data_IF_542698799882
#
_entry.id   IF_542698799882
#
_cell.length_a   1.000
_cell.length_b   1.000
_cell.length_c   1.000
_cell.angle_alpha   90.00
_cell.angle_beta   90.00
_cell.angle_gamma   90.00
#
_symmetry.space_group_name_H-M   'P 1'
#
loop_
_entity.id
_entity.type
_entity.pdbx_description
1 polymer ?
#
# COMPACT_ATOMS: atom_id res chain seq x y z
N UNK A 1 -10.91 15.63 25.14
CA UNK A 1 -12.02 14.98 24.60
C UNK A 1 -11.50 13.65 23.28
N UNK A 2 -10.80 14.09 22.11
CA UNK A 2 -10.02 13.25 20.99
C UNK A 2 -9.32 12.21 22.38
N UNK A 3 -8.29 12.44 22.87
CA UNK A 3 -7.98 11.47 23.82
C UNK A 3 -8.55 10.67 24.55
N UNK A 4 -9.17 11.42 25.27
CA UNK A 4 -9.83 10.54 26.79
C UNK A 4 -10.77 9.70 26.04
N UNK A 5 -11.73 9.48 24.94
CA UNK A 5 -12.19 8.70 24.16
C UNK A 5 -11.79 8.27 22.96
N UNK A 6 -11.05 8.51 21.78
CA UNK A 6 -10.81 8.09 20.70
C UNK A 6 -8.92 6.95 21.13
N UNK A 7 -8.20 7.77 21.66
CA UNK A 7 -6.89 7.51 22.04
C UNK A 7 -6.71 6.94 22.86
N UNK A 8 -7.43 6.99 23.91
CA UNK A 8 -7.55 5.80 24.96
C UNK A 8 -8.20 3.83 24.46
N UNK A 9 -9.17 4.30 23.31
CA UNK A 9 -9.63 2.80 22.93
C UNK A 9 -8.37 2.02 22.10
N UNK A 10 -7.64 3.81 21.01
CA UNK A 10 -7.03 3.53 20.12
C UNK A 10 -5.21 2.71 20.67
N UNK A 11 -5.19 3.07 22.36
CA UNK A 11 -4.25 2.37 23.05
C UNK A 11 -4.15 0.91 23.43
N UNK A 12 -5.56 0.66 23.64
CA UNK A 12 -5.90 -0.57 24.43
C UNK A 12 -5.77 -1.23 23.50
N UNK A 13 -6.37 -1.64 22.11
CA UNK A 13 -6.21 -1.81 21.21
C UNK A 13 -4.85 -2.06 20.61
N UNK A 14 -4.38 -1.06 19.81
CA UNK A 14 -2.92 -1.18 19.76
C UNK A 14 -2.03 -2.03 20.74
N UNK A 15 -2.34 -2.35 22.24
CA UNK A 15 -1.42 -2.79 23.04
C UNK A 15 -1.82 -4.46 23.22
N UNK A 16 -2.92 -4.46 22.44
CA UNK A 16 -3.40 -6.23 22.35
C UNK A 16 -2.87 -6.70 21.27
N UNK A 17 -2.07 -6.02 20.29
CA UNK A 17 -1.01 -6.34 18.70
C UNK A 17 0.28 -6.31 19.66
N UNK A 18 0.78 -7.83 18.96
CA UNK A 18 2.28 -7.33 19.25
C UNK A 18 2.74 -6.71 18.57
N UNK A 19 4.09 -6.22 19.00
CA UNK A 19 4.43 -4.82 18.21
C UNK A 19 5.17 -5.16 16.83
N UNK A 20 5.37 -6.91 16.31
CA UNK A 20 5.33 -7.05 15.34
C UNK A 20 5.04 -6.50 13.89
N UNK A 21 3.59 -6.79 14.65
CA UNK A 21 2.42 -6.69 13.81
C UNK A 21 2.26 -4.68 13.44
N UNK A 22 3.02 -4.34 14.22
CA UNK A 22 2.31 -2.59 14.29
C UNK A 22 2.43 -1.93 12.63
N UNK A 23 3.30 -2.62 12.04
CA UNK A 23 3.81 -2.30 10.47
C UNK A 23 2.74 -3.06 9.20
N UNK A 24 2.19 -4.07 9.67
CA UNK A 24 1.49 -4.34 8.97
C UNK A 24 -0.02 -3.68 8.54
N UNK A 25 -0.60 -3.85 7.74
CA UNK A 25 -1.49 -3.03 7.32
C UNK A 25 -3.05 -4.12 7.42
N UNK A 26 -2.79 -4.94 7.28
CA UNK A 26 -4.50 -5.88 7.48
C UNK A 26 -4.43 -6.17 8.95
N UNK A 27 -3.45 -6.09 9.85
CA UNK A 27 -3.71 -5.69 11.56
C UNK A 27 -4.08 -4.85 12.19
N UNK A 28 -3.73 -3.69 11.19
CA UNK A 28 -3.99 -2.49 11.78
C UNK A 28 -5.07 -1.31 11.13
N UNK A 29 -5.48 -2.12 10.40
CA UNK A 29 -6.41 -1.08 9.58
C UNK A 29 -8.16 -1.21 10.29
N UNK A 30 -8.16 -2.09 10.78
CA UNK A 30 -9.64 -2.12 11.67
C UNK A 30 -9.55 -1.19 13.20
N UNK A 31 -8.64 -1.38 13.31
CA UNK A 31 -7.83 -0.21 14.79
C UNK A 31 -7.86 1.24 14.36
N UNK A 32 -7.28 1.46 13.14
CA UNK A 32 -6.91 3.16 12.66
C UNK A 32 -8.34 3.56 12.13
N UNK A 33 -9.41 2.13 11.17
CA UNK A 33 -10.01 3.10 10.79
C UNK A 33 -11.32 3.51 12.19
N UNK A 34 -11.42 2.69 13.33
CA UNK A 34 -12.13 2.88 14.26
C UNK A 34 -11.88 4.06 15.15
N UNK A 35 -9.92 4.55 15.23
CA UNK A 35 -9.63 5.46 15.52
C UNK A 35 -10.07 6.58 14.99
N UNK A 36 -9.83 6.94 13.22
CA UNK A 36 -10.94 7.93 12.46
C UNK A 36 -12.20 7.81 12.82
N UNK A 37 -12.99 6.87 12.23
CA UNK A 37 -14.40 7.55 12.52
C UNK A 37 -14.66 8.12 13.79
N UNK A 38 -14.19 7.56 15.07
CA UNK A 38 -14.03 8.09 16.70
C UNK A 38 -14.09 10.01 16.13
N UNK A 39 -12.93 10.25 15.51
CA UNK A 39 -12.38 11.83 15.66
C UNK A 39 -13.27 12.25 15.10
N UNK A 40 -13.45 11.59 13.56
CA UNK A 40 -15.00 12.11 12.96
C UNK A 40 -16.21 12.51 13.50
N UNK A 41 -16.50 11.54 14.54
CA UNK A 41 -17.90 12.00 14.79
C UNK A 41 -17.50 13.12 16.44
N UNK A 42 -15.86 12.82 17.19
CA UNK A 42 -16.02 14.36 18.00
C UNK A 42 -16.15 15.29 17.29
N UNK A 43 -15.60 15.16 15.91
CA UNK A 43 -15.59 16.97 15.29
C UNK A 43 -16.85 17.45 15.04
N UNK A 44 -17.84 16.07 14.81
CA UNK A 44 -19.15 16.39 13.98
C UNK A 44 -19.80 17.05 15.60
N UNK A 45 -19.76 15.81 16.31
CA UNK A 45 -20.17 16.46 17.92
C UNK A 45 -20.05 17.99 18.49
N UNK A 46 -18.61 18.38 17.92
CA UNK A 46 -18.58 19.45 18.26
C UNK A 46 -18.56 20.64 17.38
N UNK A 47 -19.55 20.05 16.05
CA UNK A 47 -19.61 21.30 15.44
C UNK A 47 -18.68 21.86 14.17
N UNK A 48 -17.22 21.06 14.41
CA UNK A 48 -16.89 20.93 13.34
C UNK A 48 -16.23 20.24 12.24
N UNK A 49 -15.67 20.80 10.94
CA UNK A 49 -15.51 20.23 10.59
C UNK A 49 -14.09 19.46 10.61
N UNK A 50 -14.28 18.35 9.63
CA UNK A 50 -13.00 17.46 9.79
C UNK A 50 -12.82 16.97 8.41
N UNK A 51 -11.48 16.82 7.64
CA UNK A 51 -10.01 17.44 8.79
C UNK A 51 -9.83 18.48 8.86
N UNK A 52 -9.31 18.86 10.15
CA UNK A 52 -8.47 20.20 10.80
C UNK A 52 -7.62 19.79 11.18
N UNK A 53 -6.36 21.18 11.44
CA UNK A 53 -5.42 20.67 12.16
C UNK A 53 -5.16 20.68 13.66
N UNK A 54 -6.00 19.94 14.35
CA UNK A 54 -6.23 19.42 15.17
C UNK A 54 -6.10 17.86 15.34
N UNK A 55 -6.91 17.50 14.60
CA UNK A 55 -6.53 15.75 13.92
C UNK A 55 -5.37 15.47 13.05
N UNK A 56 -5.42 16.06 12.64
CA UNK A 56 -3.89 16.63 12.02
C UNK A 56 -2.40 15.88 12.63
N UNK A 57 -2.35 17.17 13.52
CA UNK A 57 -1.70 16.98 14.62
C UNK A 57 -1.53 15.55 15.82
N UNK A 58 -2.68 15.45 15.65
CA UNK A 58 -3.09 13.95 16.67
C UNK A 58 -2.72 13.08 15.95
N UNK A 59 -3.34 12.64 14.98
CA UNK A 59 -2.85 11.68 13.79
C UNK A 59 -1.22 11.54 13.37
N UNK A 60 -0.51 12.78 13.66
CA UNK A 60 0.73 12.50 13.30
C UNK A 60 1.92 11.81 14.19
N UNK A 61 1.58 12.43 15.42
CA UNK A 61 1.75 12.37 17.19
C UNK A 61 1.62 10.38 17.24
N UNK A 62 0.22 9.74 16.05
CA UNK A 62 0.22 8.31 16.60
C UNK A 62 1.26 7.70 15.39
N UNK A 63 1.21 8.17 14.04
CA UNK A 63 2.07 8.14 13.21
C UNK A 63 4.04 8.02 14.16
N UNK A 64 4.23 9.05 14.55
CA UNK A 64 5.75 9.07 15.79
C UNK A 64 5.57 8.29 16.62
N UNK A 65 4.79 7.51 16.77
CA UNK A 65 4.73 6.65 18.42
C UNK A 65 4.68 5.38 17.93
N UNK A 66 3.73 4.83 17.14
CA UNK A 66 3.41 3.20 16.62
C UNK A 66 3.92 3.08 15.47
N UNK A 67 3.60 4.03 14.38
CA UNK A 67 4.63 3.42 12.78
C UNK A 67 5.84 3.96 12.33
N UNK A 68 6.31 4.80 13.33
CA UNK A 68 7.83 5.33 13.11
C UNK A 68 8.89 4.70 12.43
N UNK A 69 9.09 3.47 12.54
CA UNK A 69 9.27 2.34 11.76
C UNK A 69 9.08 1.80 10.61
N UNK A 70 8.10 1.91 10.41
CA UNK A 70 7.20 1.15 9.46
C UNK A 70 7.65 1.58 7.91
N UNK A 71 7.91 0.90 7.28
CA UNK A 71 8.14 1.48 5.49
C UNK A 71 6.77 1.78 5.31
N UNK A 72 7.16 2.96 4.25
CA UNK A 72 6.08 4.15 3.57
C UNK A 72 5.60 2.96 2.24
N UNK A 73 6.48 1.77 1.75
CA UNK A 73 6.07 1.44 0.66
C UNK A 73 5.74 0.19 0.92
N UNK A 74 4.78 -0.36 -0.02
CA UNK A 74 4.24 -2.17 -0.31
C UNK A 74 2.83 -1.63 0.15
N UNK A 75 2.28 -0.40 0.56
CA UNK A 75 0.99 0.11 1.18
C UNK A 75 0.22 0.79 -0.14
N UNK A 76 0.82 1.26 -1.18
CA UNK A 76 -0.03 1.78 -2.54
C UNK A 76 0.86 1.39 -3.53
N UNK A 77 -0.35 0.93 -4.41
CA UNK A 77 -0.14 0.61 -5.46
C UNK A 77 0.57 1.40 -6.34
N UNK A 78 1.80 0.49 -6.56
CA UNK A 78 2.70 1.27 -7.30
C UNK A 78 3.43 0.47 -8.47
N UNK A 79 3.98 1.04 -9.60
CA UNK A 79 4.20 0.03 -10.75
C UNK A 79 5.74 -0.17 -9.95
N UNK A 80 6.41 -1.52 -10.27
CA UNK A 80 6.98 -2.00 -9.86
C UNK A 80 8.72 -1.37 -10.47
N UNK A 81 9.77 -1.42 -9.35
CA UNK A 81 10.87 -0.79 -9.60
C UNK A 81 11.56 -1.12 -11.71
N UNK A 82 11.38 0.15 -12.48
CA UNK A 82 11.80 -0.03 -13.55
C UNK A 82 12.72 -1.38 -13.99
N UNK A 83 13.93 -1.81 -13.20
CA UNK A 83 15.21 -2.63 -13.11
C UNK A 83 14.14 -4.12 -12.96
N UNK A 84 13.13 -4.26 -12.57
CA UNK A 84 12.51 -5.38 -12.51
C UNK A 84 10.96 -4.89 -13.92
N UNK A 85 10.87 -4.55 -14.09
CA UNK A 85 9.39 -4.07 -14.90
C UNK A 85 10.29 -4.15 -16.87
N UNK A 86 11.38 -3.68 -16.57
CA UNK A 86 11.85 -3.36 -17.72
C UNK A 86 12.30 -5.22 -18.24
N UNK A 87 12.95 -5.55 -17.95
CA UNK A 87 12.80 -6.77 -18.24
C UNK A 87 11.93 -7.97 -18.68
N UNK A 88 10.66 -7.67 -17.55
CA UNK A 88 9.16 -8.48 -17.87
C UNK A 88 9.16 -7.93 -19.22
N UNK A 89 9.55 -6.66 -19.81
CA UNK A 89 8.36 -6.10 -21.14
C UNK A 89 9.40 -6.71 -22.13
N UNK A 90 10.79 -6.85 -21.88
CA UNK A 90 11.75 -6.88 -23.23
C UNK A 90 11.84 -8.43 -23.46
N UNK A 91 11.84 -9.46 -22.36
CA UNK A 91 11.54 -10.54 -22.39
C UNK A 91 10.78 -11.35 -23.55
N UNK A 92 9.20 -11.22 -23.16
CA UNK A 92 8.26 -11.49 -24.13
C UNK A 92 8.41 -11.04 -25.69
N UNK A 93 8.92 -9.63 -25.53
CA UNK A 93 8.91 -8.82 -26.80
C UNK A 93 10.21 -9.70 -27.87
N UNK A 94 11.14 -10.31 -27.05
CA UNK A 94 12.44 -10.92 -27.85
C UNK A 94 12.32 -12.03 -28.13
N UNK A 95 11.53 -12.85 -27.58
CA UNK A 95 10.55 -14.27 -27.44
C UNK A 95 10.11 -14.21 -28.89
N UNK A 96 9.09 -13.39 -28.44
CA UNK A 96 8.18 -12.90 -29.83
C UNK A 96 8.87 -12.94 -31.04
N UNK A 97 9.62 -11.81 -31.53
CA UNK A 97 10.70 -11.79 -32.83
C UNK A 97 10.82 -13.08 -32.86
N UNK A 98 11.84 -13.58 -31.80
CA UNK A 98 12.48 -14.91 -31.99
C UNK A 98 11.95 -16.10 -32.87
N UNK A 99 10.92 -15.94 -32.41
CA UNK A 99 9.73 -17.71 -33.01
C UNK A 99 9.08 -16.65 -34.50
N UNK A 100 8.86 -15.60 -34.71
CA UNK A 100 8.39 -15.22 -35.50
C UNK A 100 9.72 -15.03 -36.72
N UNK A 101 10.83 -15.41 -36.60
CA UNK A 101 11.81 -14.94 -37.54
C UNK A 101 12.02 -16.91 -37.87
N UNK A 102 12.21 -17.60 -36.93
CA UNK A 102 12.15 -19.33 -36.51
C UNK A 102 11.72 -19.68 -37.38
N UNK A 103 10.30 -19.02 -37.71
CA UNK A 103 8.88 -19.46 -38.32
C UNK A 103 8.86 -19.03 -39.72
N UNK A 104 9.21 -17.82 -39.81
CA UNK A 104 9.54 -17.31 -41.63
C UNK A 104 10.72 -18.13 -42.31
N UNK A 105 11.80 -18.30 -41.01
CA UNK A 105 12.73 -19.22 -41.79
C UNK A 105 12.76 -20.56 -42.55
N UNK A 106 12.25 -21.28 -41.44
CA UNK A 106 11.51 -22.72 -41.48
C UNK A 106 10.60 -22.72 -42.84
N UNK A 107 9.78 -22.13 -42.72
CA UNK A 107 8.84 -21.61 -43.82
C UNK A 107 9.65 -21.41 -45.27
N UNK A 108 10.27 -20.59 -45.61
CA UNK A 108 10.88 -20.31 -46.51
C UNK A 108 12.05 -21.34 -46.93
N UNK A 109 12.69 -22.01 -45.87
CA UNK A 109 13.96 -23.32 -46.25
C UNK A 109 12.49 -24.92 -46.94
N UNK A 110 11.31 -24.72 -46.27
CA UNK A 110 10.48 -25.45 -46.73
C UNK A 110 10.11 -25.58 -48.46
N UNK A 111 9.11 -23.93 -48.15
CA UNK A 111 9.25 -23.59 -49.87
C UNK A 111 10.19 -23.70 -50.75
N UNK A 112 11.77 -23.55 -50.25
CA UNK A 112 12.64 -23.61 -51.24
C UNK A 112 13.01 -25.26 -51.72
N UNK A 113 12.71 -26.39 -51.18
CA UNK A 113 12.96 -27.73 -50.80
C UNK A 113 11.75 -28.57 -52.05
N UNK A 114 10.80 -27.45 -52.32
CA UNK A 114 9.39 -28.07 -53.25
C UNK A 114 9.67 -27.83 -54.13
#
# INVERSE_FOLDING_TARGET
MINDLCLAKFKFDMGGLDRGLWCSWPDTTEIYEGLTNCTFQVALRMECFWPNQIVDRFFMQIHRTYFHNCPLTGRLLHDPPIGILAPFIAVPVLVTLLMTALVVWRSKRTQGVL
#
